data_IF_954815788726
#
_entry.id   IF_954815788726
#
_cell.length_a   1.000
_cell.length_b   1.000
_cell.length_c   1.000
_cell.angle_alpha   90.00
_cell.angle_beta   90.00
_cell.angle_gamma   90.00
#
_symmetry.space_group_name_H-M   'P 1'
#
loop_
_entity.id
_entity.type
_entity.pdbx_description
1 polymer ?
#
# COMPACT_ATOMS: atom_id res chain seq x y z
N UNK A 1 12.89 -23.60 15.54
CA UNK A 1 12.65 -22.31 15.07
C UNK A 1 11.09 -22.47 14.82
N UNK A 2 10.27 -21.69 16.10
CA UNK A 2 8.84 -21.89 15.72
C UNK A 2 8.57 -21.24 14.08
N UNK A 3 7.40 -22.05 13.09
CA UNK A 3 7.03 -21.51 12.11
C UNK A 3 5.57 -21.15 12.57
N UNK A 4 5.31 -19.47 12.23
CA UNK A 4 4.49 -18.43 12.25
C UNK A 4 3.99 -18.85 10.48
N UNK A 5 2.22 -19.47 11.14
CA UNK A 5 1.46 -19.16 9.69
C UNK A 5 0.21 -18.82 10.12
N UNK A 6 -0.55 -17.74 9.70
CA UNK A 6 -1.73 -17.02 9.97
C UNK A 6 -2.69 -17.11 8.39
N UNK A 7 -3.78 -17.76 9.40
CA UNK A 7 -4.79 -18.25 7.71
C UNK A 7 -5.78 -17.13 8.46
N UNK A 8 -6.93 -15.88 7.76
CA UNK A 8 -8.07 -15.28 7.86
C UNK A 8 -8.85 -15.00 6.69
N UNK A 9 -9.84 -15.71 6.60
CA UNK A 9 -10.93 -15.89 5.85
C UNK A 9 -12.31 -15.32 6.13
N UNK A 10 -13.32 -14.65 5.17
CA UNK A 10 -14.29 -13.77 5.57
C UNK A 10 -15.03 -14.20 4.53
N UNK A 11 -16.25 -14.03 5.15
CA UNK A 11 -17.92 -14.54 4.21
C UNK A 11 -18.45 -13.19 3.92
N UNK A 12 -18.57 -12.67 3.21
CA UNK A 12 -19.33 -11.03 2.50
C UNK A 12 -20.47 -12.17 2.19
N UNK A 13 -21.15 -12.68 1.47
CA UNK A 13 -22.03 -13.42 1.23
C UNK A 13 -23.05 -14.12 1.76
N UNK A 14 -23.41 -13.40 3.33
CA UNK A 14 -24.29 -14.26 3.72
C UNK A 14 -23.81 -14.88 4.84
N UNK A 15 -24.28 -15.60 5.70
CA UNK A 15 -23.72 -16.13 6.81
C UNK A 15 -23.24 -17.73 7.13
N UNK A 16 -22.16 -18.38 7.57
CA UNK A 16 -21.90 -19.49 8.16
C UNK A 16 -23.15 -20.07 8.72
N UNK A 17 -23.86 -21.34 8.45
CA UNK A 17 -24.81 -22.19 8.82
C UNK A 17 -24.09 -22.62 9.99
N UNK A 18 -25.03 -23.10 11.26
CA UNK A 18 -24.41 -24.03 12.49
C UNK A 18 -23.62 -25.19 11.91
N UNK A 19 -24.01 -25.96 10.54
CA UNK A 19 -23.51 -27.04 10.16
C UNK A 19 -22.31 -26.82 9.46
N UNK A 20 -22.13 -25.68 8.79
CA UNK A 20 -20.78 -25.46 8.08
C UNK A 20 -19.95 -24.75 9.00
N UNK A 21 -20.11 -24.38 10.25
CA UNK A 21 -19.52 -23.71 11.50
C UNK A 21 -19.04 -24.81 12.33
N UNK A 22 -19.44 -26.58 12.14
CA UNK A 22 -19.33 -27.55 13.05
C UNK A 22 -18.45 -28.10 11.86
N UNK A 23 -18.38 -27.95 10.43
CA UNK A 23 -17.75 -28.66 9.58
C UNK A 23 -16.31 -27.96 9.78
N UNK A 24 -16.20 -26.68 9.56
CA UNK A 24 -14.96 -25.55 9.99
C UNK A 24 -14.25 -25.93 11.15
N UNK A 25 -14.82 -26.32 12.56
CA UNK A 25 -14.56 -26.78 13.85
C UNK A 25 -13.94 -27.75 13.44
N UNK A 26 -14.00 -28.79 13.05
CA UNK A 26 -13.55 -30.63 12.86
C UNK A 26 -12.30 -30.18 11.87
N UNK A 27 -12.52 -29.49 11.18
CA UNK A 27 -11.13 -28.91 10.20
C UNK A 27 -10.13 -28.20 11.02
N UNK A 28 -10.40 -26.97 11.93
CA UNK A 28 -9.86 -26.53 12.82
C UNK A 28 -10.20 -26.84 14.32
N UNK A 29 -9.78 -27.31 15.15
CA UNK A 29 -10.38 -26.98 16.89
C UNK A 29 -9.78 -25.59 16.86
N UNK A 30 -8.81 -25.17 16.84
CA UNK A 30 -7.82 -23.86 17.09
C UNK A 30 -8.88 -22.76 16.23
N UNK A 31 -9.10 -22.90 15.21
CA UNK A 31 -9.65 -21.67 14.62
C UNK A 31 -10.46 -21.14 15.32
N UNK A 32 -10.64 -19.25 15.95
CA UNK A 32 -11.49 -18.76 15.72
C UNK A 32 -12.97 -18.50 14.53
N UNK A 33 -13.97 -19.31 14.84
CA UNK A 33 -15.17 -19.10 13.84
C UNK A 33 -16.38 -18.56 13.97
N UNK A 34 -16.84 -17.60 13.72
CA UNK A 34 -18.02 -16.60 13.62
C UNK A 34 -19.24 -16.77 12.45
N UNK A 35 -19.69 -15.97 12.49
CA UNK A 35 -20.65 -16.26 11.55
C UNK A 35 -20.26 -15.96 10.17
N UNK A 36 -18.96 -15.30 9.55
CA UNK A 36 -18.65 -14.24 9.28
C UNK A 36 -17.42 -14.84 8.60
N UNK A 37 -16.71 -15.14 9.38
CA UNK A 37 -15.14 -15.39 9.31
C UNK A 37 -14.09 -16.82 9.86
N UNK A 38 -13.46 -16.87 9.39
CA UNK A 38 -12.45 -18.34 10.04
C UNK A 38 -10.96 -17.54 10.39
N UNK A 39 -10.29 -17.68 11.89
CA UNK A 39 -9.21 -17.20 11.85
C UNK A 39 -8.37 -18.41 12.61
N UNK A 40 -7.34 -19.04 12.00
CA UNK A 40 -6.14 -19.58 13.29
C UNK A 40 -4.69 -19.49 12.68
N UNK A 41 -4.20 -19.51 13.89
CA UNK A 41 -2.73 -19.16 13.35
C UNK A 41 -1.78 -20.76 13.90
N UNK A 42 -0.90 -21.14 13.61
CA UNK A 42 0.22 -22.53 13.77
C UNK A 42 1.01 -22.21 14.12
N UNK A 43 1.83 -22.19 15.60
CA UNK A 43 3.59 -22.40 15.36
C UNK A 43 4.16 -23.44 15.01
N UNK A 44 3.59 -24.68 14.52
CA UNK A 44 3.81 -25.66 14.40
C UNK A 44 2.64 -26.76 13.29
N UNK A 45 2.98 -27.28 12.32
CA UNK A 45 2.41 -27.93 11.54
C UNK A 45 1.50 -27.29 10.40
N UNK A 46 0.47 -27.24 10.21
CA UNK A 46 -0.57 -26.75 9.05
C UNK A 46 -1.93 -26.48 8.87
N UNK A 47 -2.77 -25.96 8.45
CA UNK A 47 -3.86 -26.22 7.95
C UNK A 47 -4.26 -27.57 7.69
N UNK A 48 -5.07 -28.41 8.38
CA UNK A 48 -5.97 -30.00 7.40
C UNK A 48 -6.27 -29.44 6.44
N UNK A 49 -6.68 -29.18 5.74
CA UNK A 49 -7.51 -28.59 4.60
C UNK A 49 -6.61 -27.47 3.47
N UNK A 50 -7.39 -27.77 2.28
CA UNK A 50 -6.60 -26.61 1.09
C UNK A 50 -7.03 -25.51 1.51
N UNK A 51 -6.44 -24.56 1.07
CA UNK A 51 -7.22 -23.04 1.56
C UNK A 51 -8.04 -22.56 0.38
N UNK A 52 -7.95 -23.27 -0.95
CA UNK A 52 -8.61 -23.21 -2.31
C UNK A 52 -9.96 -23.45 -2.07
N UNK A 53 -10.17 -24.99 -1.66
CA UNK A 53 -11.29 -25.44 -1.17
C UNK A 53 -12.14 -25.23 -0.10
N UNK A 54 -11.51 -24.38 0.50
CA UNK A 54 -12.29 -23.54 2.33
C UNK A 54 -12.78 -22.30 1.02
N UNK A 55 -12.14 -21.58 0.60
CA UNK A 55 -12.38 -19.94 -0.51
C UNK A 55 -13.76 -21.05 -1.50
N UNK A 56 -13.66 -21.74 -1.97
CA UNK A 56 -14.90 -22.14 -2.66
C UNK A 56 -15.98 -22.79 -2.16
N UNK A 57 -15.81 -23.63 -0.86
CA UNK A 57 -17.30 -23.79 -0.05
C UNK A 57 -18.08 -23.13 0.71
N UNK A 58 -16.67 -21.90 1.71
CA UNK A 58 -17.39 -20.93 2.08
C UNK A 58 -17.00 -19.58 2.76
N UNK A 59 -15.81 -19.24 1.79
CA UNK A 59 -15.58 -18.02 2.06
C UNK A 59 -15.57 -16.99 0.91
N UNK A 60 -15.18 -15.55 0.43
CA UNK A 60 -15.36 -14.57 -0.20
C UNK A 60 -13.99 -13.65 -0.34
N UNK A 61 -13.30 -14.01 0.75
CA UNK A 61 -12.13 -13.12 0.34
C UNK A 61 -11.37 -13.85 1.53
N UNK A 62 -9.98 -13.49 1.40
CA UNK A 62 -8.93 -14.31 2.22
C UNK A 62 -7.64 -13.89 1.81
N UNK A 63 -6.97 -14.14 3.07
CA UNK A 63 -5.32 -13.84 3.43
C UNK A 63 -4.87 -14.73 4.00
N UNK A 64 -3.27 -15.44 3.71
CA UNK A 64 -2.82 -16.47 4.31
C UNK A 64 -1.10 -15.87 4.15
N UNK A 65 -0.29 -15.73 5.46
CA UNK A 65 0.76 -15.06 5.11
C UNK A 65 1.65 -16.17 6.49
N UNK A 66 2.80 -16.13 6.18
CA UNK A 66 4.16 -17.27 6.84
C UNK A 66 5.17 -16.35 7.39
N UNK A 67 5.92 -16.43 8.67
CA UNK A 67 6.82 -15.97 9.01
C UNK A 67 8.06 -15.85 7.98
N UNK A 68 8.26 -16.85 6.96
CA UNK A 68 9.02 -17.45 5.82
C UNK A 68 8.93 -16.41 4.51
N UNK A 69 8.09 -15.84 5.34
CA UNK A 69 7.62 -14.06 3.66
C UNK A 69 6.39 -14.70 2.62
N UNK A 70 5.90 -16.06 3.16
CA UNK A 70 4.98 -16.46 1.84
C UNK A 70 3.39 -15.44 2.24
N UNK A 71 3.19 -15.22 1.18
CA UNK A 71 1.69 -14.42 1.11
C UNK A 71 0.62 -14.91 -0.39
N UNK A 72 -0.75 -15.12 0.66
CA UNK A 72 -1.48 -15.85 -0.41
C UNK A 72 -2.51 -14.69 -0.41
N UNK A 73 -3.33 -14.37 -1.29
CA UNK A 73 -4.34 -13.41 -1.21
C UNK A 73 -5.40 -14.67 -1.89
N UNK A 74 -6.66 -14.34 -1.33
CA UNK A 74 -7.64 -15.27 -2.38
C UNK A 74 -8.94 -14.05 -2.17
N UNK A 75 -9.33 -13.93 -3.72
CA UNK A 75 -10.89 -13.37 -4.26
C UNK A 75 -11.70 -14.18 -4.91
N UNK A 76 -12.86 -14.45 -4.01
CA UNK A 76 -14.19 -15.49 -4.81
C UNK A 76 -15.05 -14.45 -5.27
N UNK A 77 -15.10 -14.31 -6.32
CA UNK A 77 -16.77 -13.86 -7.33
C UNK A 77 -17.78 -14.87 -7.63
N UNK A 78 -18.74 -14.15 -8.15
CA UNK A 78 -19.75 -14.93 -8.45
C UNK A 78 -19.40 -15.42 -10.45
N UNK A 79 -19.87 -16.60 -11.11
CA UNK A 79 -19.34 -17.18 -12.47
C UNK A 79 -19.81 -15.99 -13.32
N UNK A 80 -18.86 -15.71 -14.39
CA UNK A 80 -19.15 -14.44 -15.38
C UNK A 80 -18.84 -13.00 -14.86
N UNK A 81 -18.12 -12.45 -13.59
CA UNK A 81 -18.00 -11.51 -13.06
C UNK A 81 -16.69 -10.88 -14.11
N UNK A 82 -15.73 -11.69 -14.23
CA UNK A 82 -14.73 -11.42 -14.78
C UNK A 82 -14.43 -12.29 -16.58
N UNK A 83 -14.52 -11.04 -17.52
CA UNK A 83 -14.53 -11.51 -18.61
C UNK A 83 -13.52 -12.92 -18.98
N UNK A 84 -13.93 -13.82 -19.46
CA UNK A 84 -12.61 -14.76 -19.86
C UNK A 84 -11.32 -14.07 -20.78
N UNK A 85 -11.21 -13.21 -21.67
CA UNK A 85 -9.60 -12.73 -21.98
C UNK A 85 -8.93 -11.90 -20.76
N UNK A 86 -9.67 -12.05 -19.70
CA UNK A 86 -9.22 -11.09 -18.39
C UNK A 86 -8.53 -12.54 -17.08
N UNK A 87 -9.29 -13.84 -17.51
CA UNK A 87 -8.58 -15.13 -16.62
C UNK A 87 -7.10 -15.83 -17.39
N UNK A 88 -6.85 -15.52 -18.72
CA UNK A 88 -5.62 -15.05 -19.48
C UNK A 88 -4.42 -14.49 -18.26
N UNK A 89 -4.69 -14.31 -17.44
CA UNK A 89 -3.61 -13.86 -16.11
C UNK A 89 -3.25 -14.91 -15.43
N UNK A 90 -3.85 -15.93 -15.65
CA UNK A 90 -3.32 -16.86 -14.98
C UNK A 90 -2.15 -17.42 -15.32
N UNK A 91 -1.25 -17.42 -14.76
CA UNK A 91 0.19 -18.02 -15.00
C UNK A 91 0.84 -19.09 -14.31
N UNK A 92 -0.36 -19.99 -13.72
CA UNK A 92 0.17 -21.08 -13.38
C UNK A 92 1.11 -21.04 -11.98
N UNK A 93 1.33 -19.67 -11.44
CA UNK A 93 2.50 -19.64 -10.21
C UNK A 93 2.21 -18.83 -9.44
N UNK A 94 2.31 -17.64 -9.67
CA UNK A 94 1.75 -16.45 -8.93
C UNK A 94 0.52 -15.46 -8.77
N UNK A 95 -0.28 -16.28 -10.03
CA UNK A 95 -1.38 -15.82 -10.36
C UNK A 95 -2.36 -16.78 -10.74
N UNK A 96 -3.35 -17.54 -10.08
CA UNK A 96 -4.26 -18.75 -10.04
C UNK A 96 -5.72 -18.16 -10.52
N UNK A 97 -6.44 -18.49 -11.51
CA UNK A 97 -7.79 -18.38 -12.38
C UNK A 97 -8.46 -19.17 -12.28
N UNK A 98 -9.49 -19.48 -11.42
CA UNK A 98 -10.01 -20.80 -11.40
C UNK A 98 -11.69 -20.56 -11.66
N UNK A 99 -12.25 -21.11 -12.89
CA UNK A 99 -13.72 -21.17 -13.10
C UNK A 99 -14.41 -22.36 -12.39
N UNK A 100 -15.45 -21.96 -11.15
CA UNK A 100 -16.10 -23.16 -10.19
C UNK A 100 -17.40 -23.06 -10.92
N UNK A 101 -18.39 -24.05 -10.19
CA UNK A 101 -19.78 -24.52 -10.89
C UNK A 101 -20.66 -22.92 -10.88
N UNK A 102 -20.05 -22.29 -10.03
CA UNK A 102 -20.56 -20.69 -9.63
C UNK A 102 -19.75 -19.88 -9.56
N UNK A 103 -18.76 -20.04 -9.30
CA UNK A 103 -17.81 -18.89 -8.90
C UNK A 103 -16.45 -18.67 -10.00
N UNK A 104 -15.65 -17.73 -9.65
CA UNK A 104 -14.36 -17.61 -10.12
C UNK A 104 -13.89 -16.82 -8.98
N UNK A 105 -12.24 -17.82 -8.82
CA UNK A 105 -11.84 -17.62 -7.72
C UNK A 105 -10.50 -17.42 -8.21
N UNK A 106 -9.82 -16.07 -7.71
CA UNK A 106 -8.38 -15.45 -8.10
C UNK A 106 -7.55 -16.05 -7.24
N UNK A 107 -6.35 -16.15 -6.64
CA UNK A 107 -5.13 -16.51 -6.07
C UNK A 107 -4.02 -15.97 -6.83
N UNK A 108 -3.76 -14.68 -5.77
CA UNK A 108 -2.29 -13.96 -5.76
C UNK A 108 -1.41 -14.24 -4.79
N UNK A 109 0.02 -15.01 -5.39
CA UNK A 109 0.97 -15.61 -4.71
C UNK A 109 2.28 -14.61 -4.36
N UNK A 110 2.80 -14.61 -3.35
CA UNK A 110 3.85 -14.03 -2.99
C UNK A 110 4.79 -14.85 -2.14
N UNK A 111 5.94 -15.11 -2.92
CA UNK A 111 6.55 -16.32 -2.22
C UNK A 111 7.52 -15.65 -0.84
N UNK A 112 7.79 -14.94 -1.41
CA UNK A 112 8.86 -13.95 -0.14
C UNK A 112 8.43 -12.63 -0.39
N UNK A 113 8.42 -12.68 1.32
CA UNK A 113 8.65 -11.17 1.89
C UNK A 113 9.15 -10.31 2.88
N UNK A 114 10.34 -9.88 2.96
CA UNK A 114 11.04 -9.10 3.75
C UNK A 114 10.33 -8.39 5.03
N UNK A 115 8.95 -8.10 4.68
CA UNK A 115 8.17 -7.47 5.74
C UNK A 115 7.95 -8.43 6.93
N UNK A 116 8.15 -8.40 7.86
CA UNK A 116 7.66 -8.78 9.51
C UNK A 116 5.98 -8.26 9.07
N UNK A 117 5.12 -9.31 8.52
CA UNK A 117 3.64 -8.47 8.52
C UNK A 117 3.46 -8.89 10.03
N UNK A 118 2.43 -8.40 10.97
CA UNK A 118 1.90 -8.57 12.12
C UNK A 118 0.24 -8.86 11.79
N UNK A 119 -0.05 -9.80 12.17
CA UNK A 119 -2.00 -9.78 12.38
C UNK A 119 -2.48 -8.69 11.99
N UNK A 120 -2.14 -7.52 12.42
CA UNK A 120 -3.12 -6.21 12.46
C UNK A 120 -2.55 -5.68 10.82
N UNK A 121 -1.69 -6.19 10.45
CA UNK A 121 -1.41 -5.71 9.19
C UNK A 121 -2.15 -6.74 8.34
N UNK A 122 -2.62 -7.90 8.37
CA UNK A 122 -3.55 -9.12 7.17
C UNK A 122 -4.89 -7.98 7.65
N UNK A 123 -4.94 -7.61 9.05
CA UNK A 123 -6.75 -7.26 9.15
C UNK A 123 -6.89 -6.25 7.97
N UNK A 124 -5.76 -5.42 8.29
CA UNK A 124 -5.87 -4.23 7.20
C UNK A 124 -6.01 -4.33 5.51
N UNK A 125 -5.07 -5.69 5.39
CA UNK A 125 -5.27 -6.01 3.60
C UNK A 125 -6.29 -6.59 3.90
N UNK A 126 -7.11 -7.27 4.46
CA UNK A 126 -8.68 -8.06 4.04
C UNK A 126 -9.43 -7.12 3.99
N UNK A 127 -9.13 -6.01 4.28
CA UNK A 127 -10.31 -4.76 3.75
C UNK A 127 -9.95 -4.51 2.94
N UNK A 128 -8.10 -4.13 2.49
CA UNK A 128 -8.05 -4.30 0.79
C UNK A 128 -8.84 -5.00 -0.15
N UNK A 129 -8.56 -6.34 0.12
CA UNK A 129 -8.71 -7.51 -0.60
C UNK A 129 -10.92 -7.62 -0.90
N UNK A 130 -11.16 -6.88 0.63
CA UNK A 130 -13.27 -6.84 0.20
C UNK A 130 -13.14 -6.01 -0.51
N UNK A 131 -12.51 -4.50 -0.76
CA UNK A 131 -12.63 -3.76 -1.45
C UNK A 131 -12.44 -3.69 -3.05
N UNK A 132 -11.28 -4.56 -3.16
CA UNK A 132 -10.90 -5.23 -4.79
C UNK A 132 -12.09 -5.94 -5.36
N UNK A 133 -12.21 -6.84 -4.34
CA UNK A 133 -13.34 -8.03 -4.73
C UNK A 133 -14.89 -6.81 -5.24
N UNK A 134 -15.22 -5.80 -4.71
CA UNK A 134 -16.01 -5.35 -5.46
C UNK A 134 -15.92 -3.94 -6.40
N UNK A 135 -15.03 -4.05 -6.82
CA UNK A 135 -14.22 -3.45 -7.70
C UNK A 135 -14.20 -4.76 -8.73
N UNK A 136 -13.84 -5.57 -8.97
CA UNK A 136 -14.48 -6.81 -9.75
C UNK A 136 -15.86 -6.91 -10.26
N UNK A 137 -16.57 -6.62 -8.93
CA UNK A 137 -17.76 -7.09 -9.53
C UNK A 137 -18.81 -5.53 -9.83
N UNK A 138 -17.45 -4.58 -9.93
CA UNK A 138 -18.12 -3.10 -10.82
C UNK A 138 -18.00 -2.97 -12.01
N UNK A 139 -17.26 -4.23 -12.37
CA UNK A 139 -16.68 -4.50 -14.00
C UNK A 139 -15.07 -3.37 -13.59
N UNK A 140 -14.30 -3.38 -12.62
CA UNK A 140 -13.16 -1.99 -12.65
C UNK A 140 -12.29 -3.53 -12.43
N UNK A 141 -11.33 -4.36 -13.83
CA UNK A 141 -10.72 -5.19 -13.93
C UNK A 141 -9.13 -4.52 -13.27
N UNK A 142 -8.64 -3.31 -13.36
CA UNK A 142 -6.93 -3.27 -12.96
C UNK A 142 -6.36 -3.73 -12.10
N UNK A 143 -7.22 -4.66 -11.30
CA UNK A 143 -6.72 -5.28 -9.85
C UNK A 143 -5.31 -6.42 -11.10
N UNK A 144 -6.27 -7.03 -11.90
CA UNK A 144 -6.05 -7.93 -13.11
C UNK A 144 -4.37 -7.64 -14.09
N UNK A 145 -4.40 -6.24 -14.53
CA UNK A 145 -3.38 -5.82 -15.03
C UNK A 145 -2.18 -5.75 -14.20
N UNK A 146 -2.43 -5.36 -12.68
CA UNK A 146 -1.56 -5.45 -12.05
C UNK A 146 -0.42 -6.53 -11.93
N UNK A 147 -0.46 -7.64 -11.42
CA UNK A 147 0.33 -8.82 -11.72
C UNK A 147 0.87 -9.18 -12.79
N UNK A 148 0.22 -8.94 -14.10
CA UNK A 148 0.50 -8.90 -15.39
C UNK A 148 1.47 -8.04 -16.25
N UNK A 149 1.64 -6.47 -15.45
CA UNK A 149 1.88 -5.56 -15.87
C UNK A 149 3.57 -6.19 -14.86
N UNK A 150 3.57 -6.20 -13.45
CA UNK A 150 5.03 -7.10 -12.94
C UNK A 150 6.01 -7.73 -13.87
N UNK A 151 5.37 -8.73 -14.18
CA UNK A 151 5.51 -9.72 -14.90
C UNK A 151 6.57 -9.66 -16.67
N UNK A 152 5.58 -8.85 -17.28
CA UNK A 152 5.93 -7.48 -18.13
C UNK A 152 7.20 -6.62 -18.01
N UNK A 153 7.37 -6.25 -16.90
CA UNK A 153 8.19 -5.63 -16.67
C UNK A 153 9.67 -6.07 -16.49
N UNK A 154 9.47 -7.18 -16.26
CA UNK A 154 10.60 -8.14 -14.92
C UNK A 154 10.86 -9.30 -16.35
N UNK A 155 10.38 -8.95 -17.88
CA UNK A 155 11.22 -9.11 -18.97
C UNK A 155 9.91 -10.37 -19.41
N UNK A 156 9.25 -10.94 -19.55
CA UNK A 156 8.66 -12.30 -19.35
C UNK A 156 7.56 -11.99 -20.44
N UNK A 157 8.13 -12.57 -21.86
CA UNK A 157 7.82 -12.61 -23.08
C UNK A 157 6.48 -13.19 -23.25
N UNK A 158 6.06 -14.00 -22.20
CA UNK A 158 5.26 -15.45 -22.65
C UNK A 158 4.02 -15.66 -22.48
N UNK A 159 3.64 -14.22 -21.42
CA UNK A 159 2.75 -13.65 -21.15
C UNK A 159 1.41 -13.32 -22.50
N UNK A 160 0.38 -14.49 -22.42
CA UNK A 160 -0.55 -13.67 -22.70
C UNK A 160 -1.70 -12.62 -22.83
N UNK A 161 -2.08 -12.28 -23.96
CA UNK A 161 -2.27 -10.48 -24.29
C UNK A 161 -3.80 -10.28 -23.38
N UNK A 162 -3.81 -9.01 -22.41
CA UNK A 162 -4.87 -8.96 -21.57
C UNK A 162 -5.87 -7.52 -22.56
N UNK A 163 -6.87 -7.91 -23.11
CA UNK A 163 -7.79 -6.47 -23.77
C UNK A 163 -7.29 -5.45 -22.67
N UNK A 164 -7.15 -4.35 -24.04
CA UNK A 164 -6.58 -3.29 -23.87
C UNK A 164 -7.59 -1.87 -23.29
N UNK A 165 -8.02 -1.85 -21.91
CA UNK A 165 -8.96 -0.74 -21.39
C UNK A 165 -8.99 0.44 -20.85
N UNK A 166 -9.49 1.74 -21.60
CA UNK A 166 -9.03 2.88 -20.77
C UNK A 166 -9.34 2.91 -19.80
N UNK A 167 -9.08 2.38 -18.39
CA UNK A 167 -8.64 2.38 -17.10
C UNK A 167 -7.81 3.36 -17.04
N UNK A 168 -7.95 4.05 -15.39
CA UNK A 168 -6.92 5.24 -14.85
C UNK A 168 -5.86 4.58 -13.96
N UNK A 169 -4.81 4.23 -14.81
CA UNK A 169 -3.98 3.81 -14.17
C UNK A 169 -2.97 4.52 -13.55
N UNK A 170 -3.06 6.01 -13.91
CA UNK A 170 -2.41 7.41 -13.07
C UNK A 170 -2.79 7.57 -11.57
N UNK A 171 -4.21 7.07 -11.49
CA UNK A 171 -5.32 7.47 -10.14
C UNK A 171 -5.86 5.97 -9.43
N UNK A 172 -4.81 4.76 -9.36
CA UNK A 172 -5.47 4.04 -8.64
C UNK A 172 -6.17 3.82 -7.58
N UNK A 173 -7.09 3.38 -6.99
CA UNK A 173 -7.54 2.96 -5.55
C UNK A 173 -7.05 2.22 -4.48
N UNK A 174 -7.38 3.19 -3.44
CA UNK A 174 -6.28 2.69 -2.01
C UNK A 174 -6.26 1.19 -1.77
N UNK A 175 -6.42 0.70 -2.63
CA UNK A 175 -6.96 -0.87 -2.25
C UNK A 175 -6.12 -1.51 -3.60
N UNK A 176 -5.96 -0.64 -4.65
CA UNK A 176 -5.37 -1.41 -5.72
C UNK A 176 -3.88 -1.09 -5.33
N UNK A 177 -3.52 0.31 -4.58
CA UNK A 177 -2.03 0.84 -4.76
C UNK A 177 -1.76 0.07 -3.10
N UNK A 178 -2.22 -0.40 -2.52
CA UNK A 178 -2.14 -1.41 -1.26
C UNK A 178 -2.07 -3.07 -1.55
N UNK A 179 -2.20 -3.44 -2.72
CA UNK A 179 -2.08 -4.56 -3.33
C UNK A 179 -1.17 -4.21 -4.73
N UNK A 180 -0.77 -3.17 -5.35
CA UNK A 180 0.73 -2.37 -5.64
C UNK A 180 2.02 -2.41 -4.63
N UNK A 181 1.66 -2.71 -3.52
CA UNK A 181 2.64 -2.37 -2.66
C UNK A 181 3.20 -3.69 -1.81
N UNK A 182 2.11 -4.45 -1.67
CA UNK A 182 1.69 -6.36 -1.35
C UNK A 182 2.75 -6.53 -2.18
N UNK A 183 2.23 -6.96 -3.49
CA UNK A 183 2.99 -7.66 -4.41
C UNK A 183 3.97 -7.11 -5.20
N UNK A 184 5.16 -5.71 -4.51
CA UNK A 184 5.95 -5.26 -5.68
C UNK A 184 5.82 -5.14 -6.79
N UNK A 185 4.61 -4.49 -7.47
CA UNK A 185 4.09 -3.64 -8.72
C UNK A 185 4.72 -2.64 -8.88
N UNK A 186 5.66 -2.68 -10.15
CA UNK A 186 6.45 -1.62 -10.57
C UNK A 186 5.68 -0.48 -10.83
N UNK A 187 6.07 0.63 -10.31
CA UNK A 187 4.99 1.96 -10.71
C UNK A 187 5.36 2.52 -11.90
N UNK A 188 5.97 2.05 -12.27
CA UNK A 188 7.02 2.49 -14.16
C UNK A 188 6.49 1.17 -14.54
N UNK A 189 5.40 0.44 -14.01
CA UNK A 189 5.11 -0.37 -15.30
C UNK A 189 3.65 0.19 -15.57
N UNK A 190 2.88 0.53 -14.55
CA UNK A 190 1.41 0.91 -14.13
C UNK A 190 2.06 2.53 -15.49
N UNK A 191 2.73 2.82 -15.38
CA UNK A 191 2.93 4.53 -16.05
C UNK A 191 2.98 4.57 -17.85
N UNK A 192 4.12 3.46 -17.86
CA UNK A 192 4.20 2.78 -19.22
C UNK A 192 2.37 2.59 -19.77
N UNK A 193 2.61 1.49 -18.72
CA UNK A 193 0.76 1.68 -19.60
C UNK A 193 -0.24 2.43 -19.35
N UNK A 194 0.05 3.99 -19.15
CA UNK A 194 -0.97 4.87 -19.07
C UNK A 194 -0.34 5.66 -19.89
N UNK A 195 0.84 5.74 -20.30
CA UNK A 195 1.26 6.23 -21.71
C UNK A 195 0.91 5.77 -23.41
N UNK A 196 0.97 4.39 -23.31
CA UNK A 196 0.27 3.86 -23.68
C UNK A 196 -1.20 3.87 -24.62
N UNK A 197 -2.10 3.97 -23.28
CA UNK A 197 -3.67 3.89 -23.22
C UNK A 197 -3.60 6.03 -23.70
N UNK A 198 -2.88 6.77 -23.55
CA UNK A 198 -2.49 8.71 -24.03
C UNK A 198 -2.40 7.76 -25.31
N UNK A 199 -1.78 7.33 -25.97
CA UNK A 199 -1.35 7.13 -27.22
C UNK A 199 -2.22 6.10 -29.02
N UNK A 200 -2.58 5.46 -27.83
CA UNK A 200 -3.44 3.94 -28.55
C UNK A 200 -4.89 4.17 -28.59
N UNK A 201 -5.47 3.53 -29.56
CA UNK A 201 -7.06 3.10 -29.44
C UNK A 201 -7.20 1.95 -28.43
N UNK A 202 -8.47 1.99 -27.60
CA UNK A 202 -8.45 1.28 -26.00
C UNK A 202 -10.01 1.21 -25.98
N UNK A 203 -10.49 0.03 -25.58
CA UNK A 203 -11.70 -0.04 -25.32
C UNK A 203 -12.25 0.69 -23.86
N UNK A 204 -13.62 1.50 -23.89
CA UNK A 204 -13.72 2.29 -22.83
C UNK A 204 -14.08 1.37 -21.70
N UNK A 205 -13.59 1.98 -20.38
CA UNK A 205 -13.69 1.40 -19.50
C UNK A 205 -15.28 1.66 -19.01
N UNK A 206 -16.14 0.47 -18.98
CA UNK A 206 -17.29 0.24 -18.31
C UNK A 206 -17.22 0.07 -17.02
N UNK A 207 -17.04 0.65 -15.95
CA UNK A 207 -17.37 0.99 -14.78
C UNK A 207 -18.83 1.28 -14.29
N UNK A 208 -19.53 0.09 -13.63
CA UNK A 208 -21.04 0.46 -13.33
C UNK A 208 -21.35 0.55 -11.89
N UNK A 209 -20.78 1.69 -11.86
CA UNK A 209 -21.21 2.40 -10.57
C UNK A 209 -23.07 2.72 -10.67
N UNK A 210 -23.78 2.04 -10.61
CA UNK A 210 -25.55 2.55 -10.79
C UNK A 210 -25.67 2.40 -8.88
N UNK A 211 -26.22 3.50 -9.04
CA UNK A 211 -27.43 3.31 -7.66
C UNK A 211 -28.12 2.56 -7.12
N UNK A 212 -28.59 1.73 -6.34
CA UNK A 212 -29.59 1.10 -6.08
C UNK A 212 -31.04 0.59 -6.76
N UNK A 213 -31.16 2.43 -6.81
CA UNK A 213 -32.59 2.74 -7.64
C UNK A 213 -32.45 2.23 -9.61
N UNK A 214 -31.24 2.88 -9.79
CA UNK A 214 -30.65 2.61 -11.28
C UNK A 214 -30.70 1.21 -11.36
N UNK A 215 -30.30 0.07 -11.00
CA UNK A 215 -30.04 -1.41 -10.68
C UNK A 215 -31.46 -1.57 -10.99
N UNK A 216 -32.13 -1.28 -9.77
CA UNK A 216 -33.68 -1.92 -10.07
C UNK A 216 -34.67 -1.47 -10.89
N UNK A 217 -34.39 0.04 -11.62
CA UNK A 217 -35.24 0.29 -13.24
C UNK A 217 -34.69 -0.48 -14.30
N UNK A 218 -33.72 -1.02 -14.18
CA UNK A 218 -33.35 -1.70 -15.15
C UNK A 218 -33.17 -3.38 -15.69
N UNK A 219 -33.72 -3.55 -14.09
CA UNK A 219 -34.35 -5.39 -13.86
C UNK A 219 -35.73 -5.41 -14.70
N UNK A 220 -35.44 -6.36 -15.31
CA UNK A 220 -37.07 -7.06 -15.88
C UNK A 220 -37.93 -7.40 -14.01
N UNK A 221 -39.24 -7.29 -14.62
CA UNK A 221 -40.36 -7.76 -13.68
C UNK A 221 -40.03 -9.32 -13.11
N UNK A 222 -39.33 -10.07 -14.24
CA UNK A 222 -38.62 -11.41 -13.94
C UNK A 222 -37.86 -11.70 -13.00
N UNK A 223 -36.57 -10.91 -13.49
CA UNK A 223 -35.15 -10.86 -12.12
C UNK A 223 -35.99 -10.00 -11.15
N UNK A 224 -36.83 -9.11 -11.26
CA UNK A 224 -37.37 -8.79 -9.65
C UNK A 224 -38.05 -9.62 -8.96
N UNK A 225 -38.74 -10.43 -9.38
CA UNK A 225 -39.99 -11.89 -8.97
C UNK A 225 -38.80 -12.99 -8.32
N UNK A 226 -37.77 -13.25 -9.42
CA UNK A 226 -36.35 -14.08 -8.89
C UNK A 226 -35.96 -13.55 -8.00
N UNK A 227 -34.99 -12.49 -7.49
CA UNK A 227 -34.70 -11.81 -6.33
C UNK A 227 -35.42 -12.11 -5.19
N UNK A 228 -36.76 -11.47 -5.30
CA UNK A 228 -37.65 -11.55 -4.09
C UNK A 228 -37.78 -12.71 -3.91
N UNK A 229 -38.10 -14.09 -4.55
CA UNK A 229 -38.44 -15.36 -4.15
C UNK A 229 -36.70 -16.07 -3.62
N UNK A 230 -35.43 -15.54 -3.96
CA UNK A 230 -34.55 -15.99 -3.40
C UNK A 230 -34.39 -15.24 -1.94
N UNK A 231 -34.85 -14.28 -1.68
CA UNK A 231 -34.80 -13.55 -0.39
C UNK A 231 -35.71 -14.02 0.59
N UNK A 232 -37.03 -14.52 0.44
CA UNK A 232 -37.99 -15.11 0.92
C UNK A 232 -37.21 -16.50 1.00
N UNK A 233 -36.93 -17.35 0.35
CA UNK A 233 -36.62 -18.79 0.73
C UNK A 233 -35.44 -19.24 1.55
N UNK A 234 -34.35 -17.72 1.37
CA UNK A 234 -33.20 -18.15 2.19
C UNK A 234 -32.96 -16.88 3.17
N UNK A 235 -34.09 -15.86 3.52
CA UNK A 235 -34.21 -15.10 4.49
C UNK A 235 -33.44 -13.68 4.60
N UNK A 236 -32.54 -13.70 3.36
CA UNK A 236 -31.23 -12.70 3.42
C UNK A 236 -31.00 -12.79 2.06
N UNK A 237 -30.65 -11.51 1.67
CA UNK A 237 -29.65 -11.71 -0.05
C UNK A 237 -28.98 -10.83 0.11
N UNK A 238 -27.50 -10.94 -0.06
CA UNK A 238 -26.49 -9.78 -0.44
C UNK A 238 -26.94 -9.02 -2.30
N UNK A 239 -25.92 -7.83 -2.03
CA UNK A 239 -25.82 -6.88 -3.47
C UNK A 239 -25.42 -8.19 -4.31
N UNK A 240 -24.03 -8.62 -3.73
CA UNK A 240 -23.39 -9.61 -5.26
C UNK A 240 -24.52 -10.88 -5.14
N UNK A 241 -25.07 -11.71 -4.61
CA UNK A 241 -26.08 -12.47 -4.66
C UNK A 241 -26.89 -12.23 -5.31
N UNK A 242 -27.72 -10.98 -5.10
CA UNK A 242 -28.54 -10.53 -6.28
C UNK A 242 -28.04 -10.39 -7.57
N UNK A 243 -26.84 -9.36 -7.69
CA UNK A 243 -26.12 -9.28 -9.10
C UNK A 243 -25.58 -11.28 -9.91
N UNK A 244 -25.22 -11.71 -9.04
CA UNK A 244 -25.37 -12.73 -9.38
C UNK A 244 -26.41 -13.67 -10.13
N UNK A 245 -27.19 -13.45 -9.55
CA UNK A 245 -28.31 -14.03 -9.55
C UNK A 245 -29.55 -13.45 -11.34
N UNK A 246 -29.03 -12.37 -11.30
CA UNK A 246 -29.91 -11.29 -12.57
C UNK A 246 -28.68 -11.01 -13.48
N UNK A 247 -27.42 -10.94 -12.98
CA UNK A 247 -25.94 -10.45 -14.32
C UNK A 247 -26.63 -11.17 -15.20
N UNK A 248 -26.91 -10.79 -16.23
CA UNK A 248 -26.51 -11.40 -17.52
C UNK A 248 -24.97 -11.81 -17.79
N UNK A 249 -24.87 -12.92 -18.02
CA UNK A 249 -24.10 -13.18 -18.39
C UNK A 249 -23.01 -12.47 -19.23
N UNK A 250 -21.69 -11.70 -19.25
CA UNK A 250 -20.85 -10.24 -19.72
C UNK A 250 -21.20 -11.10 -21.03
N UNK A 251 -21.59 -10.90 -22.56
CA UNK A 251 -21.48 -11.37 -22.96
C UNK A 251 -20.50 -11.42 -23.83
N UNK A 252 -19.24 -12.28 -24.62
CA UNK A 252 -18.04 -12.30 -24.90
C UNK A 252 -18.14 -11.34 -25.96
N UNK A 253 -17.01 -10.13 -25.02
CA UNK A 253 -17.30 -8.46 -25.55
C UNK A 253 -16.46 -8.91 -26.27
N UNK A 254 -16.70 -8.32 -27.47
CA UNK A 254 -15.72 -8.64 -28.89
C UNK A 254 -14.39 -7.80 -28.66
N UNK A 255 -13.64 -8.13 -27.80
CA UNK A 255 -12.11 -7.54 -27.84
C UNK A 255 -11.44 -6.93 -28.98
N UNK A 256 -11.30 -5.89 -29.54
CA UNK A 256 -10.43 -5.50 -30.60
C UNK A 256 -9.16 -4.46 -30.41
N UNK A 257 -9.06 -4.58 -29.30
CA UNK A 257 -7.28 -3.44 -28.96
C UNK A 257 -6.62 -4.64 -27.04
N UNK A 258 -5.59 -4.97 -27.64
CA UNK A 258 -4.88 -5.88 -27.11
C UNK A 258 -3.99 -5.11 -26.39
N UNK A 259 -3.54 -5.33 -25.22
CA UNK A 259 -2.24 -5.41 -24.32
C UNK A 259 -1.29 -6.33 -24.44
N UNK A 260 0.27 -6.23 -24.79
CA UNK A 260 0.98 -7.41 -24.83
C UNK A 260 2.38 -6.33 -24.74
N UNK A 261 3.41 -7.20 -24.05
CA UNK A 261 4.88 -6.98 -23.35
C UNK A 261 5.19 -6.08 -24.27
N UNK A 262 5.07 -6.47 -25.97
CA UNK A 262 6.09 -5.55 -26.83
C UNK A 262 5.17 -4.35 -27.09
N UNK A 263 3.77 -3.99 -27.05
CA UNK A 263 3.53 -2.82 -26.94
C UNK A 263 3.57 -1.84 -25.49
N UNK A 264 4.51 -1.92 -24.62
CA UNK A 264 4.92 -1.23 -23.60
C UNK A 264 6.67 -1.17 -24.16
N UNK A 265 7.95 -1.80 -24.88
CA UNK A 265 8.59 -2.29 -24.82
C UNK A 265 9.43 -0.28 -25.13
N UNK A 266 8.55 0.31 -26.06
CA UNK A 266 8.93 2.15 -26.30
C UNK A 266 8.72 2.74 -24.95
N UNK A 267 7.56 2.31 -23.70
CA UNK A 267 7.16 3.27 -22.73
C UNK A 267 8.38 3.05 -21.55
N UNK A 268 8.70 1.46 -21.39
CA UNK A 268 9.53 1.61 -20.48
C UNK A 268 10.34 2.69 -19.88
N UNK A 269 11.37 2.93 -20.59
CA UNK A 269 12.84 4.41 -20.71
C UNK A 269 11.56 5.91 -20.10
N UNK A 270 10.77 6.08 -20.84
CA UNK A 270 9.75 7.06 -20.74
C UNK A 270 9.17 7.06 -19.35
N UNK A 271 8.53 6.15 -18.55
CA UNK A 271 7.85 6.19 -17.43
C UNK A 271 9.03 6.02 -16.83
N UNK A 272 10.35 5.56 -16.46
CA UNK A 272 11.16 5.38 -16.04
C UNK A 272 11.80 6.73 -15.27
N UNK A 273 12.26 7.86 -16.71
CA UNK A 273 12.58 9.31 -16.63
C UNK A 273 11.71 9.95 -16.19
N UNK A 274 9.97 9.72 -16.34
CA UNK A 274 8.80 10.73 -15.17
C UNK A 274 9.21 10.19 -14.26
N UNK A 275 8.79 9.38 -13.81
CA UNK A 275 9.36 9.47 -11.96
C UNK A 275 10.65 9.44 -11.61
N UNK A 276 11.60 9.63 -12.12
CA UNK A 276 13.00 10.11 -12.02
C UNK A 276 12.94 11.73 -11.43
N UNK A 277 12.26 12.24 -12.82
CA UNK A 277 12.10 13.67 -12.63
C UNK A 277 11.05 14.37 -11.19
N UNK A 278 10.29 13.23 -11.21
CA UNK A 278 9.26 13.90 -10.25
C UNK A 278 9.77 13.76 -8.68
N UNK A 279 10.79 12.36 -8.29
CA UNK A 279 11.39 12.61 -7.61
C UNK A 279 12.61 13.78 -7.40
N UNK A 280 13.17 14.08 -8.25
CA UNK A 280 14.28 15.18 -8.16
C UNK A 280 13.42 16.74 -7.70
N UNK A 281 12.18 16.86 -8.39
CA UNK A 281 11.04 18.00 -7.67
C UNK A 281 10.89 17.89 -6.63
N UNK A 282 10.29 16.77 -6.13
CA UNK A 282 9.72 16.31 -4.52
C UNK A 282 11.18 16.33 -3.55
N UNK A 283 12.69 15.81 -4.03
CA UNK A 283 13.58 16.41 -3.10
C UNK A 283 14.27 17.81 -3.23
N UNK A 284 13.78 18.30 -4.49
CA UNK A 284 14.13 19.80 -4.28
C UNK A 284 13.84 20.91 -3.52
N UNK A 285 12.10 20.03 -3.48
CA UNK A 285 10.91 20.81 -2.46
C UNK A 285 11.25 21.08 -1.19
N UNK A 286 11.85 19.69 -0.96
CA UNK A 286 11.67 19.40 0.81
C UNK A 286 12.96 20.18 0.68
N UNK A 287 13.93 19.92 0.49
CA UNK A 287 15.29 20.80 0.50
C UNK A 287 15.32 22.27 0.77
N UNK A 288 14.15 23.22 -0.01
CA UNK A 288 14.10 24.03 0.02
C UNK A 288 13.50 24.70 1.37
N UNK A 289 12.24 23.84 1.24
CA UNK A 289 11.29 23.84 2.52
C UNK A 289 12.42 23.78 3.91
N UNK A 290 13.07 23.09 4.04
CA UNK A 290 14.25 22.42 5.27
C UNK A 290 15.36 23.87 5.24
N UNK A 291 15.75 24.58 4.04
CA UNK A 291 16.70 25.32 4.09
C UNK A 291 15.28 26.52 4.72
N UNK A 292 14.53 27.18 4.16
CA UNK A 292 13.35 27.86 4.66
C UNK A 292 13.21 27.60 6.56
N UNK A 293 12.90 26.62 6.90
CA UNK A 293 12.75 26.29 8.43
C UNK A 293 13.83 26.30 9.29
N UNK A 294 14.94 26.34 8.85
CA UNK A 294 16.42 26.22 9.39
C UNK A 294 16.68 27.74 9.60
N UNK A 295 16.48 28.22 8.27
CA UNK A 295 16.69 29.82 8.10
C UNK A 295 15.43 30.73 9.15
N UNK A 296 14.42 30.31 9.43
CA UNK A 296 13.51 31.22 10.07
C UNK A 296 13.88 30.60 11.67
N UNK A 297 14.37 29.50 11.67
CA UNK A 297 14.89 29.15 13.35
C UNK A 297 15.96 29.99 13.28
N UNK A 298 17.00 30.20 12.58
CA UNK A 298 17.99 30.90 13.20
C UNK A 298 17.98 32.55 13.34
N UNK A 299 16.88 32.76 12.67
CA UNK A 299 16.52 34.51 12.87
C UNK A 299 16.00 34.56 13.90
N UNK A 300 14.92 33.53 14.51
CA UNK A 300 14.49 33.62 15.89
C UNK A 300 15.58 33.19 17.00
N UNK A 301 16.63 32.56 16.59
CA UNK A 301 17.53 32.70 17.66
C UNK A 301 17.99 34.07 17.87
N UNK A 302 18.64 34.48 16.83
CA UNK A 302 19.15 35.55 16.64
C UNK A 302 18.29 36.90 17.06
N UNK A 303 16.82 36.91 16.90
CA UNK A 303 16.49 37.90 17.16
C UNK A 303 16.28 37.69 19.43
N UNK A 304 16.36 36.86 19.79
CA UNK A 304 16.60 36.36 20.95
C UNK A 304 18.21 36.12 21.90
N UNK A 305 19.25 36.57 21.07
CA UNK A 305 20.43 36.20 21.19
C UNK A 305 21.24 35.86 22.35
N UNK A 306 19.77 37.46 23.26
CA UNK A 306 20.63 37.57 24.43
C UNK A 306 20.16 37.14 25.38
N UNK A 307 18.90 35.99 25.31
CA UNK A 307 17.97 34.89 26.42
C UNK A 307 19.11 33.62 26.25
N UNK A 308 19.87 33.39 25.01
CA UNK A 308 20.55 32.30 24.46
C UNK A 308 21.63 32.37 25.10
N UNK A 309 22.62 33.57 25.13
CA UNK A 309 23.64 33.94 25.88
C UNK A 309 23.96 33.77 27.18
N UNK A 310 22.14 33.95 27.73
CA UNK A 310 22.21 33.62 29.71
C UNK A 310 22.00 32.42 29.61
N UNK A 311 21.53 31.35 28.45
CA UNK A 311 21.38 30.39 29.04
C UNK A 311 22.34 29.73 28.48
N UNK A 312 22.99 29.73 28.05
CA UNK A 312 24.96 29.56 27.37
C UNK A 312 25.62 29.76 28.79
N UNK A 313 26.03 30.87 29.46
CA UNK A 313 26.35 30.91 30.96
C UNK A 313 25.45 29.70 31.96
N UNK A 314 24.16 30.05 32.36
CA UNK A 314 23.53 29.18 32.86
C UNK A 314 24.16 27.21 33.17
N UNK A 315 24.09 26.98 31.30
CA UNK A 315 24.36 26.06 31.35
C UNK A 315 25.67 25.73 31.59
N UNK A 316 26.77 26.22 31.60
CA UNK A 316 27.91 26.67 31.63
C UNK A 316 28.48 26.87 33.23
N UNK A 317 27.37 26.78 34.10
CA UNK A 317 27.93 27.12 35.73
C UNK A 317 27.45 25.50 35.94
N UNK A 318 26.33 24.66 35.50
CA UNK A 318 25.95 23.18 36.31
C UNK A 318 26.75 22.72 36.34
N UNK A 319 27.97 21.80 35.64
CA UNK A 319 29.10 21.15 36.01
C UNK A 319 29.04 19.69 35.45
N UNK A 320 27.70 19.46 35.38
CA UNK A 320 27.64 18.10 34.72
C UNK A 320 27.29 17.99 33.56
N UNK A 321 27.52 16.87 32.54
CA UNK A 321 27.80 16.20 31.14
C UNK A 321 27.20 17.07 30.24
N UNK A 322 25.37 16.47 30.21
CA UNK A 322 24.23 17.01 29.87
C UNK A 322 24.33 18.48 29.79
N UNK A 323 24.41 19.38 30.85
CA UNK A 323 24.11 21.20 31.33
C UNK A 323 25.64 21.26 30.09
N UNK A 324 26.76 20.76 29.59
CA UNK A 324 27.89 21.06 28.86
C UNK A 324 27.41 20.73 27.48
N UNK A 325 26.32 19.33 27.57
CA UNK A 325 26.24 19.04 25.82
C UNK A 325 24.87 20.19 25.64
N UNK A 326 24.02 20.53 26.42
CA UNK A 326 23.64 21.67 26.09
C UNK A 326 23.84 23.69 25.99
N UNK A 327 24.95 23.89 26.27
CA UNK A 327 25.82 24.62 26.67
C UNK A 327 26.61 24.95 25.42
N UNK A 328 26.89 23.85 24.71
CA UNK A 328 27.76 23.60 23.58
C UNK A 328 27.05 23.70 22.31
N UNK A 329 25.56 22.86 22.25
CA UNK A 329 24.71 23.26 21.09
C UNK A 329 24.03 24.45 21.12
N UNK A 330 23.94 25.42 22.43
CA UNK A 330 23.28 26.89 22.31
C UNK A 330 24.21 27.71 21.76
N UNK A 331 25.45 27.38 22.00
CA UNK A 331 26.76 28.44 21.69
C UNK A 331 26.64 28.17 19.75
N UNK A 332 26.69 26.93 19.40
CA UNK A 332 26.81 26.60 18.01
C UNK A 332 25.71 26.87 17.01
N UNK A 333 24.51 27.28 18.08
CA UNK A 333 23.20 28.05 17.29
C UNK A 333 23.58 28.73 17.08
N UNK A 334 23.51 30.09 18.43
CA UNK A 334 24.25 31.13 18.23
C UNK A 334 25.42 31.59 17.29
N UNK A 335 26.42 30.56 17.08
CA UNK A 335 27.16 31.16 15.87
C UNK A 335 26.46 31.17 14.12
N UNK A 336 25.74 30.03 14.05
CA UNK A 336 25.08 29.75 12.86
C UNK A 336 23.81 30.71 12.67
N UNK A 337 23.37 31.13 13.42
CA UNK A 337 22.24 32.29 13.41
C UNK A 337 23.06 33.75 13.22
N UNK A 338 23.92 34.12 13.98
CA UNK A 338 24.75 35.21 13.63
C UNK A 338 25.26 35.39 12.13
N UNK A 339 25.76 34.00 11.95
CA UNK A 339 26.86 33.37 10.67
C UNK A 339 25.55 33.68 9.82
N UNK A 340 23.87 33.42 9.72
CA UNK A 340 23.14 33.60 8.62
C UNK A 340 22.35 34.78 8.52
N UNK A 341 22.66 35.48 9.77
CA UNK A 341 21.88 36.94 10.02
C UNK A 341 23.13 38.26 9.17
N UNK A 342 24.58 37.72 8.86
CA UNK A 342 25.81 38.33 8.48
C UNK A 342 26.30 39.60 10.00
N UNK A 343 26.18 38.18 10.95
CA UNK A 343 26.83 39.25 12.16
C UNK A 343 27.90 39.09 12.78
N UNK A 344 28.80 38.17 12.28
CA UNK A 344 29.66 37.16 12.77
C UNK A 344 30.46 38.22 13.62
N UNK A 345 31.11 39.52 13.00
CA UNK A 345 31.65 40.73 14.20
C UNK A 345 31.16 40.84 14.90
N UNK A 346 29.87 40.88 15.32
CA UNK A 346 29.36 41.17 16.69
C UNK A 346 29.41 39.72 17.57
N UNK A 347 29.28 38.18 16.96
CA UNK A 347 29.79 37.17 17.81
C UNK A 347 31.04 36.92 18.39
N UNK A 348 32.19 37.47 18.06
CA UNK A 348 33.45 36.57 17.84
C UNK A 348 33.83 37.58 19.42
N UNK A 349 33.60 38.84 19.44
CA UNK A 349 34.46 39.40 20.94
C UNK A 349 33.26 38.80 21.77
N UNK A 350 32.31 38.32 21.88
CA UNK A 350 31.43 37.59 22.82
C UNK A 350 31.86 36.55 22.65
N UNK A 351 32.09 35.75 22.25
CA UNK A 351 32.37 34.30 22.17
C UNK A 351 33.54 34.21 22.55
N UNK A 352 34.55 35.06 22.59
CA UNK A 352 36.16 35.61 22.91
C UNK A 352 36.00 35.45 24.23
N UNK A 353 35.36 36.28 25.33
CA UNK A 353 34.74 36.33 26.48
C UNK A 353 34.57 35.27 27.36
N UNK A 354 33.49 34.66 26.61
CA UNK A 354 33.14 33.53 26.85
C UNK A 354 33.61 32.19 26.85
N UNK A 355 35.22 32.18 26.43
CA UNK A 355 35.79 30.88 26.05
C UNK A 355 36.74 31.37 27.02
N UNK A 356 37.02 32.32 27.52
CA UNK A 356 38.18 32.85 28.50
C UNK A 356 37.35 32.38 30.03
N UNK A 357 36.09 32.48 30.16
CA UNK A 357 35.44 32.30 31.68
C UNK A 357 34.92 30.99 31.48
N UNK A 358 35.17 30.32 30.71
CA UNK A 358 34.88 28.79 30.67
C UNK A 358 36.64 27.68 30.27
N UNK A 359 37.95 28.63 30.67
CA UNK A 359 38.90 28.07 30.84
C UNK A 359 39.23 26.85 31.86
N UNK A 360 39.00 27.08 32.68
CA UNK A 360 39.42 25.59 33.66
C UNK A 360 38.35 24.57 33.09
N UNK A 361 36.88 24.82 32.66
CA UNK A 361 36.01 23.33 32.46
C UNK A 361 36.30 23.32 31.55
N UNK A 362 37.58 21.93 31.45
CA UNK A 362 38.34 21.42 30.33
C UNK A 362 37.35 20.28 29.48
N UNK A 363 36.11 20.03 30.11
CA UNK A 363 35.24 19.05 29.21
C UNK A 363 33.99 19.94 28.62
N UNK A 364 34.32 21.09 28.52
CA UNK A 364 33.26 21.75 27.83
C UNK A 364 33.77 22.83 26.75
N UNK A 365 35.62 22.95 27.27
CA UNK A 365 36.09 23.39 26.04
C UNK A 365 36.59 22.60 25.00
N UNK A 366 36.84 21.09 25.22
CA UNK A 366 36.92 20.07 24.84
C UNK A 366 35.45 20.08 23.82
N UNK A 367 34.36 20.32 23.90
CA UNK A 367 33.03 20.24 23.22
C UNK A 367 32.63 21.30 22.04
N UNK A 368 33.88 21.98 22.36
CA UNK A 368 33.44 23.29 21.54
C UNK A 368 34.64 23.64 20.91
N UNK A 369 35.46 22.94 20.83
CA UNK A 369 37.40 22.89 20.23
C UNK A 369 36.55 22.92 18.63
N UNK A 370 35.64 22.11 17.95
CA UNK A 370 35.39 22.42 16.64
C UNK A 370 35.05 23.27 16.27
N UNK A 371 33.86 24.25 16.85
CA UNK A 371 33.50 25.77 17.00
C UNK A 371 34.72 26.86 16.83
N UNK A 372 35.59 26.48 17.82
CA UNK A 372 36.77 27.04 18.06
C UNK A 372 37.65 27.50 17.14
N UNK A 373 37.27 26.09 16.16
CA UNK A 373 38.66 26.51 15.24
C UNK A 373 37.47 26.63 13.84
N UNK A 374 36.26 26.58 13.73
CA UNK A 374 35.52 27.18 12.62
C UNK A 374 36.08 28.68 13.05
N UNK A 375 35.69 29.20 13.92
CA UNK A 375 36.10 30.46 13.98
C UNK A 375 37.10 31.34 13.67
N UNK A 376 37.93 30.61 13.67
CA UNK A 376 39.32 31.06 14.36
C UNK A 376 40.43 30.24 13.40
N UNK A 377 39.78 29.59 12.06
CA UNK A 377 40.75 29.03 11.09
C UNK A 377 40.90 30.01 9.75
N UNK A 378 41.88 30.24 9.42
CA UNK A 378 41.78 31.71 8.82
C UNK A 378 41.57 30.45 7.25
#
# INVERSE_FOLDING_TARGET
MSVYQYYHFERHDGVLSAKQKNALRILSSRAEISSTHFMVHYDYGDLKAEPSELMAQYFDVGIYYADWGQVICYLKVPLNTVPQPFMEVDDGEFTLCEDGENYQLFTFILNEDDRDLEDDDAEDYLQHLSSLRLELLNGDYRLLYLPWLKRAFEGDNTLSKLPLIDFDFKHLSEAQLAFAELFYIPLEACRALNMLLASSQAHVAETKHLTAAEEIERLSASDKDRLLRELFEQGQLSATQARALVGKPIANRDYQYWLSTSSLEDYWQAANDEIVRERLIVEEQQREKMRRETLERLNKIFSSREAHWKNVQKYSEQGHASAYDKAAKEVQDLYDAYLANNALVEFIPIYQRFAKQIERRKTLVRRLQSLHQQIFAD
#
